data_IF_342082909879
#
_entry.id   IF_342082909879
#
_cell.length_a   1.000
_cell.length_b   1.000
_cell.length_c   1.000
_cell.angle_alpha   90.00
_cell.angle_beta   90.00
_cell.angle_gamma   90.00
#
_symmetry.space_group_name_H-M   'P 1'
#
loop_
_entity.id
_entity.type
_entity.pdbx_description
1 polymer ?
#
# COMPACT_ATOMS: atom_id res chain seq x y z
N UNK A 1 23.23 -4.21 -7.77
CA UNK A 1 23.76 -5.24 -6.08
C UNK A 1 22.98 -4.21 -5.26
N UNK A 2 22.03 -4.30 -4.46
CA UNK A 2 21.78 -3.75 -3.04
C UNK A 2 22.55 -4.76 -1.44
N UNK A 3 23.51 -3.97 -1.57
CA UNK A 3 24.38 -4.40 -0.16
C UNK A 3 23.20 -4.37 1.24
N UNK A 4 22.74 -4.77 1.77
CA UNK A 4 22.32 -4.67 3.47
C UNK A 4 23.74 -4.74 4.19
N UNK A 5 24.54 -3.74 4.67
CA UNK A 5 24.96 -4.21 5.54
C UNK A 5 24.54 -4.46 7.60
N UNK A 6 24.32 -5.47 7.87
CA UNK A 6 24.00 -5.62 9.34
C UNK A 6 25.09 -5.60 10.20
N UNK A 7 24.74 -4.35 11.17
CA UNK A 7 25.82 -3.91 11.92
C UNK A 7 25.51 -4.57 13.33
N UNK A 8 26.28 -5.45 13.72
CA UNK A 8 26.34 -6.71 14.95
C UNK A 8 26.35 -6.06 16.06
N UNK A 9 27.03 -4.65 15.83
CA UNK A 9 27.53 -4.09 18.05
C UNK A 9 27.88 -2.66 17.07
N UNK A 10 26.49 -1.31 17.33
CA UNK A 10 26.28 -0.07 17.10
C UNK A 10 27.11 0.29 17.91
N UNK A 11 27.92 0.39 19.31
CA UNK A 11 28.57 0.97 20.03
C UNK A 11 29.76 0.76 19.56
N UNK A 12 30.20 -0.31 18.85
CA UNK A 12 31.86 -0.52 18.35
C UNK A 12 31.87 0.22 16.81
N UNK A 13 31.32 0.34 16.22
CA UNK A 13 31.06 1.05 14.82
C UNK A 13 30.74 2.48 15.06
N UNK A 14 30.06 3.19 16.39
CA UNK A 14 30.09 4.67 16.63
C UNK A 14 31.42 4.89 17.20
N UNK A 15 32.03 3.75 17.86
CA UNK A 15 32.75 4.35 19.33
C UNK A 15 32.33 5.43 20.41
N UNK A 16 30.75 4.89 20.24
CA UNK A 16 29.94 5.80 21.37
C UNK A 16 28.98 4.68 22.38
N UNK A 17 29.54 4.99 23.94
CA UNK A 17 28.26 4.24 24.55
C UNK A 17 27.22 4.89 25.30
N UNK A 18 25.88 4.37 24.62
CA UNK A 18 24.78 5.28 25.38
C UNK A 18 23.75 4.37 26.90
N UNK A 19 23.63 5.04 27.28
CA UNK A 19 22.85 4.16 28.28
C UNK A 19 21.35 3.61 27.94
N UNK A 20 21.50 2.11 27.82
CA UNK A 20 20.15 1.64 27.78
C UNK A 20 19.01 1.74 28.56
N UNK A 21 18.78 2.37 29.53
CA UNK A 21 17.74 3.17 30.13
C UNK A 21 17.67 3.83 30.11
N UNK A 22 18.22 5.59 30.12
CA UNK A 22 18.03 6.65 30.07
C UNK A 22 17.49 6.95 28.66
N UNK A 23 18.84 6.74 28.22
CA UNK A 23 18.77 7.22 26.71
C UNK A 23 19.82 8.30 26.57
N UNK A 24 19.92 9.27 27.84
CA UNK A 24 20.60 10.24 27.75
C UNK A 24 21.88 10.26 27.68
N UNK A 25 22.84 9.69 28.57
CA UNK A 25 23.51 9.53 29.34
C UNK A 25 25.25 9.36 28.34
N UNK A 26 25.53 9.56 27.87
CA UNK A 26 26.23 9.18 26.48
C UNK A 26 27.76 9.52 26.85
N UNK A 27 28.63 8.27 26.08
CA UNK A 27 30.15 8.57 26.41
C UNK A 27 30.95 7.68 26.09
N UNK A 28 32.20 8.45 24.75
CA UNK A 28 32.55 8.09 23.85
C UNK A 28 33.76 6.21 24.50
N UNK A 29 33.37 5.69 24.01
CA UNK A 29 33.80 4.24 23.88
C UNK A 29 35.23 4.22 23.95
N UNK A 30 36.03 4.59 24.85
CA UNK A 30 37.32 4.88 25.45
C UNK A 30 38.41 3.53 25.29
N UNK A 31 39.49 3.01 24.54
CA UNK A 31 40.34 2.17 24.64
C UNK A 31 41.50 2.25 25.62
N UNK A 32 42.02 3.85 26.10
CA UNK A 32 42.80 4.11 26.58
C UNK A 32 42.25 4.91 28.10
N UNK A 33 41.26 5.22 27.91
CA UNK A 33 40.87 6.22 29.45
C UNK A 33 39.60 5.02 29.98
N UNK A 34 39.80 4.54 30.60
CA UNK A 34 39.19 2.97 31.53
C UNK A 34 38.27 3.58 32.42
N UNK A 35 38.55 4.74 32.92
CA UNK A 35 37.76 4.98 33.89
C UNK A 35 36.78 6.35 33.46
N UNK A 36 36.83 6.84 31.94
CA UNK A 36 35.31 7.07 31.43
C UNK A 36 34.42 5.96 31.16
N UNK A 37 34.98 4.75 30.86
CA UNK A 37 33.76 3.54 30.96
C UNK A 37 33.49 3.13 32.46
N UNK A 38 34.45 3.16 33.47
CA UNK A 38 33.99 2.96 34.76
C UNK A 38 32.98 4.31 35.34
N UNK A 39 32.82 5.21 34.64
CA UNK A 39 31.69 5.93 35.16
C UNK A 39 30.53 6.07 34.51
N UNK A 40 30.52 5.57 33.00
CA UNK A 40 29.23 4.92 32.21
C UNK A 40 28.67 3.40 32.78
N UNK A 41 29.65 2.74 32.76
CA UNK A 41 28.99 1.45 34.03
C UNK A 41 28.48 1.96 35.21
N UNK A 42 29.01 2.57 35.87
CA UNK A 42 28.53 3.22 37.18
C UNK A 42 27.16 3.67 37.45
N UNK A 43 27.09 4.51 35.94
CA UNK A 43 25.81 5.15 35.78
C UNK A 43 24.47 4.06 35.30
N UNK A 44 25.25 2.85 34.43
CA UNK A 44 24.30 2.16 34.36
C UNK A 44 23.24 1.45 35.08
N UNK A 45 24.58 1.11 35.92
CA UNK A 45 23.88 -0.11 36.87
C UNK A 45 22.80 1.16 37.90
N UNK A 46 22.83 2.50 38.28
CA UNK A 46 22.33 3.24 39.07
C UNK A 46 21.26 3.47 38.38
N UNK A 47 21.00 3.58 36.66
CA UNK A 47 19.95 4.33 36.19
C UNK A 47 18.96 2.54 35.88
N UNK A 48 19.43 1.44 35.73
CA UNK A 48 18.37 0.09 35.65
C UNK A 48 17.24 0.11 36.87
N UNK A 49 18.04 0.75 38.30
CA UNK A 49 17.01 0.86 39.39
C UNK A 49 16.37 2.20 39.50
N UNK A 50 16.19 2.73 38.69
CA UNK A 50 15.59 4.47 38.56
C UNK A 50 14.30 4.00 37.87
N UNK A 51 13.07 4.86 38.35
CA UNK A 51 12.02 4.55 37.22
C UNK A 51 11.97 5.67 36.45
N UNK A 52 12.51 5.74 35.17
CA UNK A 52 12.01 6.93 33.87
C UNK A 52 10.89 7.59 33.54
N UNK A 53 10.96 8.70 33.73
CA UNK A 53 9.77 9.44 33.04
C UNK A 53 9.68 8.35 31.57
N UNK A 54 8.58 8.03 31.30
CA UNK A 54 8.65 7.57 29.86
C UNK A 54 9.01 9.07 28.89
N UNK A 55 10.11 9.10 28.13
CA UNK A 55 10.50 9.34 27.25
C UNK A 55 10.21 8.71 26.00
N UNK A 56 9.87 9.78 24.84
CA UNK A 56 9.76 9.10 23.72
C UNK A 56 11.27 8.83 23.39
N UNK A 57 11.51 7.77 22.79
CA UNK A 57 12.90 6.73 22.49
C UNK A 57 12.70 6.74 20.86
N UNK A 58 13.89 7.41 20.06
CA UNK A 58 13.45 7.74 18.96
C UNK A 58 14.49 6.79 18.33
N UNK A 59 14.54 6.15 17.58
CA UNK A 59 14.90 5.00 16.78
C UNK A 59 16.43 5.64 16.23
N UNK A 60 17.02 4.51 17.06
CA UNK A 60 18.93 4.75 16.84
C UNK A 60 19.30 5.11 15.33
N UNK A 61 18.57 4.53 14.36
CA UNK A 61 18.92 4.95 12.91
C UNK A 61 17.99 6.03 12.41
N UNK A 62 18.74 6.68 11.77
CA UNK A 62 17.92 7.53 10.88
C UNK A 62 17.43 6.93 9.98
N UNK A 63 15.66 7.31 9.93
CA UNK A 63 14.90 6.75 9.65
C UNK A 63 15.04 7.70 7.75
N UNK A 64 14.92 6.89 6.79
CA UNK A 64 14.82 8.06 5.63
C UNK A 64 13.32 9.06 5.75
N UNK A 65 13.81 10.26 5.76
CA UNK A 65 12.50 11.01 5.78
C UNK A 65 11.89 10.91 4.69
N UNK A 66 10.87 10.43 4.39
CA UNK A 66 9.65 10.56 3.11
C UNK A 66 8.54 11.15 4.24
N UNK A 67 8.40 12.98 4.04
CA UNK A 67 7.26 13.14 4.30
C UNK A 67 6.08 12.90 4.42
N UNK A 68 5.75 12.75 2.79
CA UNK A 68 4.58 12.14 2.16
C UNK A 68 4.54 10.66 2.99
N UNK A 69 4.88 9.78 3.51
CA UNK A 69 4.91 8.30 4.03
C UNK A 69 4.40 8.77 5.71
N UNK A 70 5.57 9.90 6.66
CA UNK A 70 5.63 10.37 7.95
C UNK A 70 4.11 11.28 8.29
N UNK A 71 3.17 11.99 6.91
CA UNK A 71 2.13 12.61 7.41
C UNK A 71 0.82 11.63 7.34
N UNK A 72 1.30 10.00 6.82
CA UNK A 72 -0.03 8.74 6.86
C UNK A 72 -0.29 8.82 8.31
N UNK A 73 -1.56 8.90 8.46
CA UNK A 73 -2.42 8.85 9.99
C UNK A 73 -1.91 7.31 10.61
N UNK A 74 -2.25 6.27 9.73
CA UNK A 74 -1.48 4.72 9.80
C UNK A 74 0.07 5.11 10.72
N UNK A 75 0.85 5.22 10.05
CA UNK A 75 2.11 5.58 9.90
C UNK A 75 2.94 5.71 11.21
N UNK A 76 1.72 7.51 11.43
CA UNK A 76 2.10 8.57 12.05
C UNK A 76 1.67 7.75 13.75
N UNK A 77 0.55 7.03 14.01
CA UNK A 77 -0.45 6.31 14.85
C UNK A 77 0.90 4.84 15.48
N UNK A 78 1.34 4.62 14.20
CA UNK A 78 2.37 3.33 14.50
C UNK A 78 3.54 3.21 15.28
N UNK A 79 4.31 4.74 14.48
CA UNK A 79 5.61 4.92 15.05
C UNK A 79 5.50 5.35 16.94
N UNK A 80 4.40 6.25 16.38
CA UNK A 80 4.19 6.90 18.58
C UNK A 80 3.60 5.56 19.07
N UNK A 81 3.33 4.89 18.88
CA UNK A 81 3.20 3.47 19.91
C UNK A 81 4.25 2.46 19.40
N UNK A 82 5.25 2.67 18.75
CA UNK A 82 7.04 1.90 18.51
C UNK A 82 5.85 0.39 17.94
N UNK A 83 4.92 0.24 17.23
CA UNK A 83 4.23 -0.97 16.09
C UNK A 83 4.58 -0.47 14.64
N UNK A 84 6.09 -0.07 14.42
CA UNK A 84 6.32 0.04 12.94
C UNK A 84 6.61 -1.37 12.22
N UNK A 85 6.94 -1.91 13.05
CA UNK A 85 7.08 -3.08 12.18
C UNK A 85 5.43 -4.15 11.66
N UNK A 86 4.51 -3.52 12.89
CA UNK A 86 3.04 -4.32 12.18
C UNK A 86 2.79 -3.11 11.26
N UNK A 87 3.09 -2.47 10.45
CA UNK A 87 2.91 -1.89 9.48
C UNK A 87 2.52 -2.35 8.16
N UNK A 88 1.20 -2.85 7.64
CA UNK A 88 0.98 -3.30 6.45
C UNK A 88 0.88 -2.24 5.28
N UNK A 89 1.62 -2.37 4.53
CA UNK A 89 1.84 -1.07 3.22
C UNK A 89 0.80 -1.80 2.23
N UNK A 90 0.23 -0.45 1.43
CA UNK A 90 -1.22 -0.96 0.76
C UNK A 90 -0.51 -1.88 -0.21
N UNK A 91 -1.10 -3.50 -0.23
CA UNK A 91 -0.40 -4.12 -1.13
C UNK A 91 -1.39 -4.35 -1.85
N UNK A 92 -3.02 -4.77 -2.06
CA UNK A 92 -3.61 -4.65 -2.68
C UNK A 92 -4.22 -3.57 -3.85
N UNK A 93 -4.70 -4.06 -5.03
CA UNK A 93 -4.46 -3.43 -6.06
C UNK A 93 -5.73 -3.90 -7.19
N UNK A 94 -6.25 -3.30 -7.50
CA UNK A 94 -7.06 -3.32 -9.33
C UNK A 94 -6.46 -2.54 -10.14
N UNK A 95 -5.88 -3.19 -10.96
CA UNK A 95 -5.63 -2.73 -12.73
C UNK A 95 -6.44 -3.21 -13.71
N UNK A 96 -6.98 -1.88 -14.12
CA UNK A 96 -7.81 -2.90 -15.61
C UNK A 96 -7.39 -1.92 -16.84
N UNK A 97 -7.84 -2.48 -18.24
CA UNK A 97 -7.88 -1.73 -19.62
C UNK A 97 -9.09 -1.84 -20.31
N UNK A 98 -9.57 -0.86 -20.91
CA UNK A 98 -10.45 -0.93 -21.79
C UNK A 98 -9.93 -0.48 -23.25
N UNK A 99 -10.79 -1.58 -23.98
CA UNK A 99 -10.29 -1.59 -25.26
C UNK A 99 -11.88 -0.68 -26.46
N UNK A 100 -11.76 0.03 -26.72
CA UNK A 100 -12.83 0.37 -27.54
C UNK A 100 -12.81 0.67 -29.00
N UNK A 101 -14.16 1.05 -29.79
CA UNK A 101 -13.62 1.10 -30.93
C UNK A 101 -15.00 2.29 -31.20
N UNK A 102 -13.60 3.63 -32.32
CA UNK A 102 -14.49 4.52 -32.54
C UNK A 102 -15.31 4.32 -33.99
N UNK A 103 -16.52 4.41 -33.36
CA UNK A 103 -17.61 5.10 -34.80
C UNK A 103 -17.47 6.15 -35.29
N UNK A 104 -16.87 6.32 -37.03
CA UNK A 104 -17.75 7.60 -37.38
C UNK A 104 -18.89 8.13 -37.60
N UNK A 105 -19.39 8.72 -36.62
CA UNK A 105 -20.89 9.49 -36.81
C UNK A 105 -21.63 10.19 -37.74
N UNK A 106 -20.46 11.52 -37.23
CA UNK A 106 -20.66 12.56 -38.38
C UNK A 106 -22.10 13.49 -37.99
N UNK A 107 -22.95 13.22 -36.60
CA UNK A 107 -24.23 13.79 -36.63
C UNK A 107 -24.12 15.37 -35.67
N UNK A 108 -25.28 15.91 -36.40
CA UNK A 108 -25.33 17.10 -36.16
C UNK A 108 -26.37 17.11 -34.78
N UNK A 109 -25.75 17.71 -33.54
CA UNK A 109 -27.08 17.44 -32.86
C UNK A 109 -27.73 18.68 -32.26
N UNK A 110 -26.84 20.09 -32.62
CA UNK A 110 -27.50 21.34 -32.23
C UNK A 110 -26.81 21.90 -34.15
N UNK A 111 -27.52 22.77 -34.63
CA UNK A 111 -26.91 23.79 -35.24
C UNK A 111 -24.88 24.70 -35.31
N UNK A 112 -24.80 24.07 -33.69
CA UNK A 112 -23.29 24.44 -33.77
C UNK A 112 -22.56 23.46 -33.46
N UNK A 113 -22.84 22.27 -33.43
CA UNK A 113 -22.24 20.75 -32.47
C UNK A 113 -22.62 19.87 -33.34
N UNK A 114 -21.51 19.20 -33.52
CA UNK A 114 -21.28 18.07 -34.00
C UNK A 114 -20.81 16.81 -33.75
N UNK A 115 -21.11 15.70 -33.20
CA UNK A 115 -20.67 14.37 -32.66
C UNK A 115 -20.12 13.82 -33.94
N UNK A 116 -18.62 13.91 -33.99
CA UNK A 116 -17.63 13.34 -35.14
C UNK A 116 -17.68 11.97 -34.75
N UNK A 117 -17.79 11.52 -33.53
CA UNK A 117 -17.47 9.88 -33.14
C UNK A 117 -17.68 9.39 -32.11
N UNK A 118 -18.03 8.67 -32.20
CA UNK A 118 -18.93 7.66 -30.98
C UNK A 118 -17.58 6.25 -30.36
N UNK A 119 -17.71 6.32 -29.53
CA UNK A 119 -16.75 4.80 -28.88
C UNK A 119 -18.00 3.82 -28.06
N UNK A 120 -17.42 2.47 -28.96
CA UNK A 120 -18.27 1.28 -28.54
C UNK A 120 -17.55 0.96 -27.84
N UNK A 121 -18.01 0.12 -26.36
CA UNK A 121 -17.05 -0.78 -25.93
C UNK A 121 -16.39 -2.06 -26.66
N UNK A 122 -15.28 -2.40 -26.73
CA UNK A 122 -14.90 -3.31 -27.16
C UNK A 122 -14.38 -4.61 -25.88
N UNK A 123 -13.61 -4.60 -24.94
CA UNK A 123 -13.45 -5.44 -24.46
C UNK A 123 -13.03 -4.80 -22.65
N UNK A 124 -13.04 -5.97 -22.09
CA UNK A 124 -11.87 -5.10 -20.82
C UNK A 124 -11.34 -6.67 -20.29
N UNK A 125 -9.99 -5.95 -19.96
CA UNK A 125 -8.83 -6.98 -19.14
C UNK A 125 -9.02 -6.09 -17.74
N UNK A 126 -8.96 -7.06 -17.02
CA UNK A 126 -8.61 -6.83 -15.51
C UNK A 126 -7.94 -8.10 -14.85
N UNK A 127 -7.15 -7.20 -13.60
CA UNK A 127 -6.08 -8.20 -12.43
C UNK A 127 -6.58 -7.67 -11.16
N UNK A 128 -6.90 -8.03 -10.19
CA UNK A 128 -6.92 -7.71 -8.86
C UNK A 128 -5.87 -8.40 -8.12
N UNK A 129 -5.26 -7.88 -7.84
CA UNK A 129 -3.99 -8.02 -6.58
C UNK A 129 -4.67 -8.54 -5.02
N UNK A 130 -4.63 -9.45 -4.21
CA UNK A 130 -5.01 -9.89 -3.04
C UNK A 130 -3.52 -10.09 -2.38
N UNK A 131 -3.46 -9.44 -1.22
CA UNK A 131 -2.24 -9.60 -0.42
C UNK A 131 -2.84 -10.93 0.26
N UNK A 132 -1.75 -11.98 0.52
CA UNK A 132 -1.97 -12.74 1.80
C UNK A 132 -1.14 -12.92 2.87
N UNK A 133 -1.48 -13.33 4.06
CA UNK A 133 -0.86 -13.15 5.38
C UNK A 133 0.64 -13.51 5.31
N UNK A 134 0.81 -14.32 4.92
CA UNK A 134 2.58 -14.81 4.43
C UNK A 134 3.38 -14.29 3.32
N UNK A 135 2.88 -12.91 2.84
CA UNK A 135 2.99 -11.60 2.12
C UNK A 135 3.63 -12.24 0.49
N UNK A 136 2.72 -13.36 0.16
CA UNK A 136 2.07 -13.53 -1.22
C UNK A 136 1.42 -13.22 -1.54
N UNK A 137 0.85 -13.11 -2.81
CA UNK A 137 -0.34 -12.58 -3.47
C UNK A 137 -0.94 -13.77 -4.36
N UNK A 138 -2.09 -13.12 -4.26
CA UNK A 138 -3.05 -14.06 -4.77
C UNK A 138 -3.55 -13.08 -5.91
N UNK A 139 -3.88 -13.65 -7.50
CA UNK A 139 -4.43 -12.57 -8.72
C UNK A 139 -5.27 -13.79 -9.23
N UNK A 140 -6.33 -12.29 -9.52
CA UNK A 140 -7.62 -13.00 -9.96
C UNK A 140 -7.14 -11.95 -11.44
N UNK A 141 -7.68 -12.58 -12.68
CA UNK A 141 -8.03 -12.22 -13.84
C UNK A 141 -9.18 -12.20 -14.10
N UNK A 142 -9.66 -10.86 -15.20
CA UNK A 142 -10.70 -11.66 -15.72
C UNK A 142 -10.68 -10.62 -16.80
N UNK A 143 -11.51 -11.54 -17.81
CA UNK A 143 -11.02 -10.43 -19.14
C UNK A 143 -12.75 -10.59 -19.55
N UNK A 144 -13.55 -9.32 -20.26
CA UNK A 144 -14.62 -9.76 -21.15
C UNK A 144 -14.65 -9.08 -22.37
N UNK A 145 -15.24 -9.41 -23.40
CA UNK A 145 -15.45 -8.89 -24.56
C UNK A 145 -16.85 -9.03 -25.23
N UNK A 146 -17.13 -7.91 -25.82
CA UNK A 146 -18.39 -8.17 -26.41
C UNK A 146 -18.92 -9.49 -26.66
N UNK A 147 -18.48 -10.28 -27.57
CA UNK A 147 -19.19 -11.32 -27.50
C UNK A 147 -19.08 -12.48 -26.46
N UNK A 148 -18.66 -12.12 -25.48
CA UNK A 148 -18.99 -12.71 -23.78
C UNK A 148 -20.29 -12.42 -23.78
N UNK A 149 -20.99 -11.56 -24.24
CA UNK A 149 -22.30 -10.83 -23.85
C UNK A 149 -23.29 -11.78 -24.21
N UNK A 150 -23.32 -12.60 -25.29
CA UNK A 150 -23.41 -13.21 -25.85
C UNK A 150 -23.58 -15.00 -25.65
N UNK A 151 -23.09 -15.03 -24.62
CA UNK A 151 -22.84 -16.45 -24.05
C UNK A 151 -23.60 -16.83 -23.16
N UNK A 152 -24.13 -18.52 -23.11
CA UNK A 152 -24.83 -19.02 -22.15
C UNK A 152 -24.71 -18.87 -20.71
N UNK A 153 -23.65 -18.68 -20.65
CA UNK A 153 -23.18 -18.93 -19.59
C UNK A 153 -23.03 -17.04 -18.48
N UNK A 154 -23.61 -16.56 -19.40
CA UNK A 154 -23.04 -14.81 -19.27
C UNK A 154 -24.55 -14.34 -18.58
N UNK A 155 -25.38 -14.86 -18.64
CA UNK A 155 -26.65 -14.83 -17.97
C UNK A 155 -26.76 -15.19 -16.72
N UNK A 156 -26.08 -16.45 -16.52
CA UNK A 156 -25.98 -16.86 -14.82
C UNK A 156 -25.11 -15.92 -14.33
N UNK A 157 -24.19 -15.11 -14.67
CA UNK A 157 -22.84 -14.64 -13.95
C UNK A 157 -23.82 -13.27 -13.70
N UNK A 158 -24.93 -12.78 -14.63
CA UNK A 158 -25.81 -11.16 -14.23
C UNK A 158 -26.68 -11.59 -13.06
N UNK A 159 -27.13 -13.31 -13.01
CA UNK A 159 -28.19 -13.18 -12.23
C UNK A 159 -27.65 -13.46 -10.70
N UNK A 160 -26.06 -14.28 -10.57
CA UNK A 160 -25.33 -13.84 -9.09
C UNK A 160 -25.43 -12.44 -8.74
N UNK A 161 -25.20 -11.65 -9.20
CA UNK A 161 -24.92 -9.99 -9.19
C UNK A 161 -26.44 -9.36 -9.37
N UNK A 162 -27.44 -9.55 -9.48
CA UNK A 162 -28.89 -9.23 -9.49
C UNK A 162 -28.85 -8.38 -10.18
N UNK A 163 -27.76 -8.10 -11.63
CA UNK A 163 -27.83 -7.69 -12.88
C UNK A 163 -29.14 -7.81 -13.91
N UNK A 164 -29.64 -6.79 -14.72
CA UNK A 164 -30.65 -7.13 -15.95
C UNK A 164 -30.36 -7.97 -16.67
N UNK A 165 -31.09 -8.70 -17.36
CA UNK A 165 -30.35 -9.34 -18.33
C UNK A 165 -29.91 -8.82 -19.48
N UNK A 166 -29.85 -7.87 -19.74
CA UNK A 166 -29.70 -6.48 -20.56
C UNK A 166 -28.02 -5.98 -20.46
N UNK A 167 -27.69 -5.97 -18.89
CA UNK A 167 -26.54 -5.42 -18.80
C UNK A 167 -25.26 -5.85 -19.45
N UNK A 168 -24.99 -4.45 -19.81
CA UNK A 168 -23.37 -5.41 -20.14
C UNK A 168 -22.21 -5.63 -19.42
N UNK A 169 -21.07 -5.91 -20.27
CA UNK A 169 -20.14 -7.04 -19.60
C UNK A 169 -19.78 -6.00 -18.29
N UNK A 170 -19.70 -4.10 -19.27
CA UNK A 170 -19.04 -3.03 -17.81
C UNK A 170 -19.51 -3.11 -16.50
N UNK A 171 -20.91 -3.79 -16.65
CA UNK A 171 -21.60 -3.47 -15.42
C UNK A 171 -21.62 -5.11 -14.77
N UNK A 172 -20.90 -5.64 -15.25
CA UNK A 172 -21.31 -7.47 -14.75
C UNK A 172 -19.41 -7.21 -13.70
N UNK A 173 -18.95 -6.32 -14.71
CA UNK A 173 -17.01 -6.42 -14.10
C UNK A 173 -16.90 -5.28 -13.06
N UNK A 174 -18.11 -3.88 -13.00
CA UNK A 174 -17.91 -3.21 -11.85
C UNK A 174 -18.77 -3.76 -10.53
N UNK A 175 -19.73 -4.98 -10.80
CA UNK A 175 -20.07 -5.10 -9.77
C UNK A 175 -19.06 -6.32 -8.85
N UNK A 176 -18.22 -7.16 -9.85
CA UNK A 176 -17.18 -8.07 -9.02
C UNK A 176 -15.95 -7.30 -8.55
N UNK A 177 -15.96 -6.19 -9.24
CA UNK A 177 -14.57 -5.22 -8.87
C UNK A 177 -14.79 -4.39 -7.22
N UNK A 178 -16.18 -4.04 -7.07
CA UNK A 178 -16.50 -3.54 -5.73
C UNK A 178 -16.70 -4.91 -4.70
N UNK A 179 -16.94 -5.90 -4.78
CA UNK A 179 -16.76 -7.07 -4.40
C UNK A 179 -15.23 -7.79 -4.13
N UNK A 180 -14.56 -7.68 -4.86
CA UNK A 180 -12.71 -7.73 -5.23
C UNK A 180 -12.43 -6.84 -4.29
N UNK A 181 -12.87 -5.57 -4.25
CA UNK A 181 -12.39 -4.16 -3.49
C UNK A 181 -12.84 -4.36 -1.72
N UNK A 182 -13.69 -5.02 -1.71
CA UNK A 182 -14.12 -5.19 -0.52
C UNK A 182 -13.42 -6.05 0.45
N UNK A 183 -12.74 -7.61 -0.42
CA UNK A 183 -12.54 -8.70 0.01
C UNK A 183 -10.84 -7.89 0.13
N UNK A 184 -10.44 -7.20 -1.09
CA UNK A 184 -8.98 -6.29 -1.22
C UNK A 184 -9.05 -5.96 0.54
N UNK A 185 -10.04 -5.06 0.94
CA UNK A 185 -9.64 -3.97 1.84
C UNK A 185 -10.01 -4.98 3.20
N UNK A 186 -10.78 -5.88 3.63
CA UNK A 186 -10.48 -7.11 4.60
C UNK A 186 -8.89 -7.75 4.96
N UNK A 187 -8.84 -8.16 3.57
CA UNK A 187 -6.99 -8.65 4.08
C UNK A 187 -6.28 -7.48 4.24
N UNK A 188 -6.49 -6.12 3.88
CA UNK A 188 -5.43 -5.41 4.16
C UNK A 188 -5.67 -4.74 5.68
N UNK A 189 -6.77 -5.06 5.91
CA UNK A 189 -7.59 -4.28 8.14
C UNK A 189 -6.73 -4.81 8.31
N UNK A 190 -6.37 -3.91 9.90
CA UNK A 190 -5.41 -4.39 11.06
C UNK A 190 -6.65 -5.02 11.93
N UNK A 191 -5.89 -6.00 12.40
CA UNK A 191 -7.02 -6.60 13.67
C UNK A 191 -7.15 -5.52 14.84
N UNK A 192 -6.63 -4.95 15.36
CA UNK A 192 -7.08 -3.16 15.66
C UNK A 192 -7.32 -2.75 15.45
N UNK A 193 -8.90 -2.03 15.38
CA UNK A 193 -9.85 -0.52 14.97
C UNK A 193 -8.98 0.46 15.73
N UNK A 194 -7.99 0.77 16.69
CA UNK A 194 -7.88 1.84 17.09
C UNK A 194 -6.38 2.31 15.93
N UNK A 195 -6.06 1.83 15.14
CA UNK A 195 -5.07 1.92 14.07
C UNK A 195 -5.54 2.29 12.62
N UNK A 196 -5.96 4.34 12.63
CA UNK A 196 -6.03 4.82 11.37
C UNK A 196 -5.80 3.77 10.49
N UNK A 197 -6.74 3.47 9.33
CA UNK A 197 -6.53 2.73 7.82
C UNK A 197 -7.88 3.13 7.16
N UNK A 198 -7.07 3.83 6.17
CA UNK A 198 -8.19 4.41 5.18
C UNK A 198 -8.43 3.48 4.44
N UNK A 199 -9.77 3.58 3.76
CA UNK A 199 -11.31 2.67 3.58
C UNK A 199 -11.08 2.49 2.24
N UNK A 200 -9.65 2.94 1.56
CA UNK A 200 -9.37 3.50 -0.23
C UNK A 200 -8.83 1.78 -0.62
N UNK A 201 -9.32 1.58 -1.35
CA UNK A 201 -8.74 0.11 -2.58
C UNK A 201 -8.62 1.07 -3.89
N UNK A 202 -7.30 0.76 -4.36
CA UNK A 202 -6.37 1.26 -5.41
C UNK A 202 -7.09 0.85 -6.52
N UNK A 203 -7.66 1.17 -7.26
CA UNK A 203 -8.44 0.84 -8.91
C UNK A 203 -7.29 1.82 -9.72
N UNK A 204 -6.99 1.31 -10.78
CA UNK A 204 -5.89 1.76 -11.83
C UNK A 204 -6.20 1.84 -13.27
N UNK A 205 -7.06 2.67 -13.92
CA UNK A 205 -7.00 2.46 -15.39
C UNK A 205 -5.61 2.90 -15.91
N UNK A 206 -5.83 1.89 -16.87
CA UNK A 206 -4.56 1.88 -18.46
C UNK A 206 -5.72 2.72 -19.24
N UNK A 207 -4.69 3.48 -20.12
CA UNK A 207 -5.48 3.65 -21.19
C UNK A 207 -4.25 3.73 -22.47
N UNK A 208 -4.25 2.38 -22.84
CA UNK A 208 -3.14 2.15 -24.24
C UNK A 208 -3.08 3.54 -25.58
N UNK A 209 -4.36 4.09 -25.64
CA UNK A 209 -4.34 4.81 -26.74
C UNK A 209 -3.55 6.24 -26.78
N UNK A 210 -2.85 6.05 -25.04
CA UNK A 210 -1.66 7.51 -24.96
C UNK A 210 -0.41 6.80 -25.64
N UNK A 211 -0.37 5.58 -25.83
CA UNK A 211 1.45 4.86 -26.10
C UNK A 211 1.49 4.37 -27.16
N UNK A 212 0.30 4.45 -28.39
CA UNK A 212 0.26 3.87 -29.35
C UNK A 212 0.85 5.25 -30.52
N UNK A 213 1.13 6.26 -30.25
CA UNK A 213 2.27 7.68 -31.20
C UNK A 213 3.68 7.03 -31.52
N UNK A 214 3.70 6.15 -32.37
CA UNK A 214 5.01 5.81 -32.90
C UNK A 214 4.67 6.01 -34.41
#
# INVERSE_FOLDING_TARGET
EQHVLYVSNVEKLTGVLICPYCHDYVTILSNTNKRANEYFNTHVEKCKSSTHEPSILLHDVPMPICPAILNHPTVEYLMANGLIDQLKVQRGFITYDFETLSDQVMKNITDQTTLLSQLSKLSIASTEVFPNQDKSYELVKRCYTLFDELSDNYQDQLEVYELPSNSSFVHLWLAQTFESAEQIYECMRYSDENIPFDKCVKVLGWNSSRFDIA
#
